data_IF_034153378668
#
_entry.id   IF_034153378668
#
_cell.length_a   1.000
_cell.length_b   1.000
_cell.length_c   1.000
_cell.angle_alpha   90.00
_cell.angle_beta   90.00
_cell.angle_gamma   90.00
#
_symmetry.space_group_name_H-M   'P 1'
#
loop_
_entity.id
_entity.type
_entity.pdbx_description
1 polymer ?
#
# COMPACT_ATOMS: atom_id res chain seq x y z
N UNK A 1 67.96 -20.55 11.81
CA UNK A 1 68.06 -20.52 10.10
C UNK A 1 66.54 -20.46 9.37
N UNK A 2 66.43 -19.44 8.65
CA UNK A 2 65.70 -19.00 7.52
C UNK A 2 65.74 -20.21 6.38
N UNK A 3 64.20 -21.23 6.52
CA UNK A 3 64.64 -21.90 4.93
C UNK A 3 64.46 -21.10 4.33
N UNK A 4 65.40 -20.82 3.07
CA UNK A 4 65.49 -20.25 1.84
C UNK A 4 64.97 -21.18 0.80
N UNK A 5 63.65 -21.44 0.94
CA UNK A 5 63.07 -22.45 0.27
C UNK A 5 63.27 -21.96 -1.45
N UNK A 6 63.51 -22.77 -2.15
CA UNK A 6 63.80 -22.66 -3.69
C UNK A 6 62.42 -21.90 -4.59
N UNK A 7 62.35 -20.20 -4.70
CA UNK A 7 61.24 -20.03 -5.21
C UNK A 7 61.46 -19.76 -6.19
N UNK A 8 60.39 -20.91 -6.87
CA UNK A 8 60.03 -21.34 -8.65
C UNK A 8 60.23 -20.17 -9.30
N UNK A 9 60.64 -19.84 -10.32
CA UNK A 9 60.40 -18.59 -11.62
C UNK A 9 59.29 -17.71 -11.81
N UNK A 10 58.37 -18.70 -12.17
CA UNK A 10 56.95 -18.22 -12.25
C UNK A 10 56.30 -17.42 -11.00
N UNK A 11 56.30 -17.92 -9.79
CA UNK A 11 55.81 -17.12 -8.62
C UNK A 11 56.70 -16.51 -8.46
N UNK A 12 57.61 -15.79 -8.77
CA UNK A 12 58.81 -14.71 -8.70
C UNK A 12 58.10 -13.23 -9.89
N UNK A 13 57.62 -14.13 -10.58
CA UNK A 13 56.84 -13.49 -11.76
C UNK A 13 55.08 -12.74 -11.41
N UNK A 14 55.16 -13.84 -10.96
CA UNK A 14 53.33 -13.50 -9.92
C UNK A 14 53.32 -12.35 -9.28
N UNK A 15 54.17 -12.61 -8.40
CA UNK A 15 54.62 -11.75 -7.00
C UNK A 15 54.81 -10.10 -7.29
N UNK A 16 56.13 -10.39 -8.51
CA UNK A 16 56.33 -9.13 -9.16
C UNK A 16 55.16 -8.11 -9.72
N UNK A 17 54.24 -8.79 -11.00
CA UNK A 17 53.33 -7.91 -11.15
C UNK A 17 52.31 -7.69 -10.13
N UNK A 18 51.89 -8.53 -8.81
CA UNK A 18 50.99 -8.43 -8.06
C UNK A 18 51.17 -6.79 -7.47
N UNK A 19 52.62 -6.79 -7.45
CA UNK A 19 53.66 -5.25 -6.57
C UNK A 19 52.89 -4.17 -7.31
N UNK A 20 53.39 -4.64 -8.79
CA UNK A 20 52.62 -3.49 -9.95
C UNK A 20 51.42 -3.00 -9.87
N UNK A 21 50.55 -3.93 -8.87
CA UNK A 21 48.61 -3.17 -8.68
C UNK A 21 48.98 -2.16 -7.37
N UNK A 22 50.02 -1.28 -6.82
CA UNK A 22 50.34 -0.60 -5.70
C UNK A 22 51.02 -0.93 -4.58
N UNK A 23 51.33 -0.23 -4.15
CA UNK A 23 51.75 -0.02 -2.59
C UNK A 23 51.19 -0.91 -1.75
N UNK A 24 52.38 -2.05 -1.26
CA UNK A 24 51.26 -2.87 -0.42
C UNK A 24 50.82 -4.05 -0.34
N UNK A 25 50.43 -4.32 -2.26
CA UNK A 25 49.73 -5.79 -2.44
C UNK A 25 50.91 -7.02 -2.31
N UNK A 26 50.48 -7.76 -2.93
CA UNK A 26 51.73 -9.18 -2.74
C UNK A 26 50.79 -10.23 -2.57
N UNK A 27 51.08 -11.42 -2.76
CA UNK A 27 50.78 -12.67 -3.19
C UNK A 27 51.42 -13.66 -2.24
N UNK A 28 51.12 -14.67 -2.06
CA UNK A 28 51.86 -16.01 -1.54
C UNK A 28 51.36 -17.56 -1.26
N UNK A 29 52.27 -18.23 -1.34
CA UNK A 29 51.30 -19.65 -1.26
C UNK A 29 51.11 -19.61 0.59
N UNK A 30 49.71 -20.08 1.10
CA UNK A 30 49.10 -20.56 2.12
C UNK A 30 49.21 -21.73 1.58
N UNK A 31 49.02 -22.77 2.13
CA UNK A 31 48.44 -24.38 2.54
C UNK A 31 48.33 -25.20 1.06
N UNK A 32 48.99 -24.65 0.24
CA UNK A 32 48.80 -25.08 -1.46
C UNK A 32 47.88 -24.20 -2.14
N UNK A 33 47.60 -22.92 -1.58
CA UNK A 33 46.36 -22.25 -2.45
C UNK A 33 47.27 -20.76 -2.41
N UNK A 34 47.14 -19.82 -3.84
CA UNK A 34 47.36 -18.56 -3.67
C UNK A 34 46.43 -17.65 -2.81
N UNK A 35 47.85 -16.80 -1.99
CA UNK A 35 46.76 -15.89 -1.39
C UNK A 35 47.01 -14.43 -1.59
N UNK A 36 46.35 -13.61 -1.84
CA UNK A 36 46.35 -12.15 -2.11
C UNK A 36 46.01 -11.26 -0.89
N UNK A 37 47.48 -10.67 -0.39
CA UNK A 37 47.21 -9.90 0.94
C UNK A 37 47.54 -8.36 0.26
N UNK A 38 46.74 -7.37 1.24
CA UNK A 38 46.75 -5.97 0.85
C UNK A 38 47.45 -5.81 2.61
N UNK A 39 48.56 -4.97 2.68
CA UNK A 39 49.69 -5.19 3.90
C UNK A 39 49.47 -3.69 4.60
N UNK A 40 48.91 -2.60 3.82
CA UNK A 40 48.15 -1.38 4.92
C UNK A 40 46.62 -1.86 5.62
N UNK A 41 45.29 -2.59 5.50
CA UNK A 41 44.33 -3.09 5.74
C UNK A 41 44.85 -4.10 6.53
N UNK A 42 46.18 -5.09 6.44
CA UNK A 42 46.48 -6.40 6.98
C UNK A 42 45.41 -7.46 6.77
N UNK A 43 44.87 -7.57 5.72
CA UNK A 43 43.92 -8.04 4.94
C UNK A 43 44.62 -9.30 4.03
N UNK A 44 44.36 -10.81 3.89
CA UNK A 44 44.38 -11.40 3.26
C UNK A 44 43.06 -12.37 2.54
N UNK A 45 42.94 -12.67 1.47
CA UNK A 45 42.50 -13.49 0.93
C UNK A 45 42.58 -14.78 -0.11
N UNK A 46 42.41 -16.18 0.51
CA UNK A 46 42.72 -17.14 -0.96
C UNK A 46 41.81 -16.87 -2.27
N UNK A 47 42.45 -16.81 -3.03
CA UNK A 47 41.49 -16.83 -4.28
C UNK A 47 41.25 -18.03 -4.95
N UNK A 48 41.57 -19.01 -4.38
CA UNK A 48 40.86 -19.89 -5.29
C UNK A 48 41.15 -21.07 -5.72
N UNK A 49 42.67 -20.91 -6.29
CA UNK A 49 43.47 -21.48 -7.32
C UNK A 49 44.75 -21.84 -5.99
N UNK A 50 45.56 -23.54 -6.56
CA UNK A 50 46.23 -23.76 -5.83
C UNK A 50 47.73 -23.34 -6.37
N UNK A 51 48.66 -23.06 -5.54
CA UNK A 51 50.19 -22.29 -5.89
C UNK A 51 50.44 -23.41 -7.13
N UNK A 52 50.29 -23.16 -7.84
CA UNK A 52 51.02 -23.94 -9.15
C UNK A 52 51.50 -23.27 -10.72
N UNK A 53 52.04 -23.58 -11.45
CA UNK A 53 52.47 -23.12 -12.93
C UNK A 53 51.50 -22.51 -13.52
N UNK A 54 50.55 -23.90 -14.01
CA UNK A 54 49.18 -23.80 -14.63
C UNK A 54 48.35 -22.48 -14.43
N UNK A 55 48.53 -22.26 -13.43
CA UNK A 55 47.48 -21.19 -12.61
C UNK A 55 47.62 -19.79 -12.55
N UNK A 56 48.93 -19.24 -13.02
CA UNK A 56 49.89 -17.98 -13.14
C UNK A 56 48.66 -17.25 -13.79
N UNK A 57 48.45 -17.20 -14.88
CA UNK A 57 47.62 -16.26 -15.68
C UNK A 57 46.18 -16.03 -15.50
N UNK A 58 45.10 -17.33 -14.80
CA UNK A 58 43.90 -17.24 -14.53
C UNK A 58 44.09 -16.28 -13.22
N UNK A 59 45.35 -16.10 -12.04
CA UNK A 59 45.56 -16.01 -10.44
C UNK A 59 45.65 -14.48 -11.15
N UNK A 60 46.44 -14.19 -11.95
CA UNK A 60 46.85 -12.38 -12.25
C UNK A 60 45.23 -12.08 -12.74
N UNK A 61 44.62 -12.10 -13.93
CA UNK A 61 43.33 -12.09 -14.02
C UNK A 61 42.25 -11.87 -12.78
N UNK A 62 42.07 -12.96 -12.03
CA UNK A 62 41.20 -12.96 -10.91
C UNK A 62 42.11 -12.11 -10.18
N UNK A 63 43.27 -11.53 -9.85
CA UNK A 63 43.81 -10.47 -8.88
C UNK A 63 43.34 -9.23 -9.38
N UNK A 64 43.51 -8.98 -10.94
CA UNK A 64 43.10 -7.29 -11.55
C UNK A 64 41.99 -7.24 -10.87
N UNK A 65 40.93 -8.38 -11.48
CA UNK A 65 39.49 -7.87 -10.92
C UNK A 65 39.10 -7.74 -9.66
N UNK A 66 39.87 -8.66 -8.86
CA UNK A 66 39.59 -8.31 -7.48
C UNK A 66 39.96 -6.63 -6.87
N UNK A 67 41.09 -6.20 -7.28
CA UNK A 67 41.61 -5.12 -7.23
C UNK A 67 40.93 -3.76 -7.62
N UNK A 68 40.42 -4.39 -8.59
CA UNK A 68 39.36 -3.12 -9.57
C UNK A 68 38.32 -3.10 -8.84
N UNK A 69 37.69 -4.24 -7.93
CA UNK A 69 36.28 -3.83 -6.92
C UNK A 69 37.02 -3.40 -5.49
N UNK A 70 38.17 -3.52 -5.32
CA UNK A 70 38.51 -2.89 -3.66
C UNK A 70 38.93 -1.24 -4.22
N UNK A 71 39.24 -1.15 -5.18
CA UNK A 71 39.23 0.40 -5.54
C UNK A 71 37.82 1.18 -6.04
N UNK A 72 36.76 0.65 -5.99
CA UNK A 72 35.68 1.07 -5.97
C UNK A 72 35.27 1.33 -4.36
N UNK A 73 35.81 0.87 -3.48
CA UNK A 73 35.41 0.72 -2.01
C UNK A 73 35.14 -0.21 -0.73
N UNK A 74 35.19 -1.52 -1.93
CA UNK A 74 34.81 -2.93 -1.30
C UNK A 74 36.09 -3.41 -0.53
N UNK A 75 35.58 -3.88 0.42
CA UNK A 75 36.56 -4.68 1.48
C UNK A 75 37.26 -6.20 0.30
N UNK A 76 38.39 -6.29 1.11
CA UNK A 76 39.36 -7.41 0.34
C UNK A 76 38.59 -8.72 -0.03
N UNK A 77 38.03 -9.55 1.42
CA UNK A 77 37.25 -10.25 0.93
C UNK A 77 36.20 -10.30 0.37
N UNK A 78 35.39 -8.58 0.59
CA UNK A 78 33.94 -9.02 -0.81
C UNK A 78 34.78 -9.12 -2.20
N UNK A 79 35.39 -8.32 -2.48
CA UNK A 79 36.23 -8.27 -3.44
C UNK A 79 36.56 -9.39 -4.40
N UNK A 80 37.05 -10.59 -3.12
CA UNK A 80 37.42 -11.47 -4.18
C UNK A 80 36.27 -12.70 -3.99
N UNK A 81 35.31 -12.84 -2.96
CA UNK A 81 33.98 -13.29 -3.23
C UNK A 81 33.21 -13.03 -4.55
N UNK A 82 33.10 -11.56 -4.61
CA UNK A 82 32.75 -11.21 -6.21
C UNK A 82 33.78 -11.42 -7.25
N UNK A 83 34.63 -11.43 -7.56
CA UNK A 83 35.93 -12.09 -8.78
C UNK A 83 35.94 -13.12 -8.73
N UNK A 84 35.37 -14.12 -7.79
CA UNK A 84 36.07 -16.03 -8.27
C UNK A 84 34.46 -15.87 -8.71
N UNK A 85 33.41 -15.76 -9.39
CA UNK A 85 32.53 -16.22 -9.87
C UNK A 85 31.02 -16.49 -8.99
N UNK A 86 30.95 -16.70 -7.51
CA UNK A 86 29.90 -17.07 -6.97
C UNK A 86 28.99 -16.07 -6.78
N UNK A 87 28.86 -15.59 -7.80
CA UNK A 87 27.37 -14.48 -8.35
C UNK A 87 27.72 -13.93 -9.52
N UNK A 88 26.78 -13.93 -10.44
CA UNK A 88 26.94 -12.61 -11.04
C UNK A 88 26.33 -11.03 -10.64
N UNK A 89 27.90 -10.50 -10.60
CA UNK A 89 27.75 -9.14 -9.61
C UNK A 89 26.87 -8.42 -10.87
N UNK A 90 25.76 -8.68 -10.88
CA UNK A 90 24.99 -7.46 -11.25
C UNK A 90 24.76 -5.98 -9.96
N UNK A 91 25.85 -5.09 -10.11
CA UNK A 91 26.12 -4.23 -9.27
C UNK A 91 24.07 -3.80 -9.41
N UNK A 92 24.18 -3.95 -8.08
CA UNK A 92 22.85 -3.71 -7.43
C UNK A 92 22.26 -2.04 -7.56
N UNK A 93 21.67 -1.86 -8.80
CA UNK A 93 21.16 -0.43 -8.93
C UNK A 93 19.72 -0.44 -8.19
N UNK A 94 19.53 0.00 -6.86
CA UNK A 94 18.67 0.14 -6.53
C UNK A 94 17.62 1.41 -6.81
N UNK A 95 18.20 2.43 -7.32
CA UNK A 95 17.59 3.47 -8.34
C UNK A 95 16.69 2.87 -9.53
N UNK A 96 17.87 2.48 -10.28
CA UNK A 96 17.11 1.50 -11.17
C UNK A 96 15.85 0.39 -11.14
N UNK A 97 16.29 -0.28 -10.23
CA UNK A 97 14.96 -1.23 -9.64
C UNK A 97 13.84 -0.47 -9.29
N UNK A 98 13.59 0.45 -8.36
CA UNK A 98 12.40 1.48 -8.02
C UNK A 98 12.23 2.10 -9.42
N UNK A 99 12.74 2.36 -10.27
CA UNK A 99 12.37 2.90 -11.84
C UNK A 99 11.82 1.96 -12.95
N UNK A 100 11.37 0.70 -12.30
CA UNK A 100 11.28 -0.65 -13.01
C UNK A 100 10.33 -1.27 -12.15
N UNK A 101 10.59 -0.93 -11.23
CA UNK A 101 9.47 -1.39 -9.69
C UNK A 101 8.23 -0.45 -10.49
N UNK A 102 8.05 0.98 -10.47
CA UNK A 102 7.38 1.55 -10.72
C UNK A 102 6.71 1.87 -11.92
N UNK A 103 7.24 1.57 -12.98
CA UNK A 103 7.23 1.01 -14.31
C UNK A 103 5.99 0.27 -13.75
N UNK A 104 6.64 -1.11 -13.87
CA UNK A 104 5.63 -2.32 -13.67
C UNK A 104 4.78 -2.39 -13.03
N UNK A 105 4.43 -0.95 -11.86
CA UNK A 105 3.16 -1.13 -11.22
C UNK A 105 2.47 -0.22 -11.85
N UNK A 106 2.54 0.51 -12.67
CA UNK A 106 1.69 2.03 -13.53
C UNK A 106 1.48 1.32 -14.66
N UNK A 107 1.91 0.85 -15.33
CA UNK A 107 1.71 0.61 -16.93
C UNK A 107 1.87 -1.15 -17.13
N UNK A 108 2.01 -1.92 -16.28
CA UNK A 108 1.59 -3.44 -16.33
C UNK A 108 1.20 -4.12 -15.87
N UNK A 109 0.64 -5.30 -16.17
CA UNK A 109 -0.61 -6.28 -14.86
C UNK A 109 -1.47 -5.26 -14.48
N UNK A 110 -1.91 -5.77 -12.81
CA UNK A 110 -2.61 -4.97 -12.34
C UNK A 110 -2.63 -3.31 -12.22
N UNK A 111 -2.50 -2.78 -13.59
CA UNK A 111 -2.08 -1.08 -13.54
C UNK A 111 -3.20 0.01 -12.41
N UNK A 112 -2.08 0.28 -11.38
CA UNK A 112 -2.27 1.24 -10.39
C UNK A 112 -2.28 2.72 -11.15
N UNK A 113 -2.98 3.46 -10.24
CA UNK A 113 -3.25 5.41 -11.14
C UNK A 113 -2.10 5.40 -10.36
N UNK A 114 -1.43 6.43 -11.31
CA UNK A 114 0.03 7.58 -10.61
C UNK A 114 -0.47 7.81 -9.46
N UNK A 115 -1.22 8.78 -9.04
CA UNK A 115 -1.63 8.84 -7.45
C UNK A 115 -1.91 7.86 -6.73
N UNK A 116 -2.07 6.89 -6.89
CA UNK A 116 -2.00 5.14 -5.86
C UNK A 116 -0.36 5.11 -5.43
N UNK A 117 0.50 5.70 -6.65
CA UNK A 117 1.91 5.02 -6.41
C UNK A 117 2.99 6.53 -5.75
N UNK A 118 2.26 7.41 -5.74
CA UNK A 118 2.98 9.01 -4.83
C UNK A 118 2.24 8.53 -3.69
N UNK A 119 1.16 8.21 -3.26
CA UNK A 119 0.49 8.10 -1.67
C UNK A 119 1.26 7.05 -0.95
N UNK A 120 0.64 5.71 -1.71
CA UNK A 120 1.20 4.60 -0.46
C UNK A 120 2.79 3.51 -1.10
N UNK A 121 3.29 4.27 -2.63
CA UNK A 121 4.60 3.34 -2.83
C UNK A 121 5.63 3.97 -2.53
N UNK A 122 5.48 5.13 -3.64
CA UNK A 122 6.91 6.10 -3.25
C UNK A 122 7.46 6.65 -2.09
N UNK A 123 6.57 6.82 -1.03
CA UNK A 123 7.16 7.73 0.21
C UNK A 123 7.73 5.90 0.98
N UNK A 124 7.58 5.16 0.96
CA UNK A 124 8.11 3.58 1.15
C UNK A 124 9.44 3.58 0.33
N UNK A 125 9.33 3.31 -1.05
CA UNK A 125 10.34 2.87 -1.66
C UNK A 125 11.45 3.64 -1.87
N UNK A 126 11.07 4.88 -1.91
CA UNK A 126 12.52 5.87 -2.22
C UNK A 126 13.19 5.83 -1.00
N UNK A 127 12.05 6.06 0.64
CA UNK A 127 13.34 6.08 1.97
C UNK A 127 14.01 4.40 1.73
N UNK A 128 13.70 3.36 1.31
CA UNK A 128 14.19 2.34 1.34
C UNK A 128 15.45 2.38 0.30
N UNK A 129 15.19 3.06 -0.92
CA UNK A 129 16.38 3.16 -1.80
C UNK A 129 17.61 4.31 -1.44
N UNK A 130 16.90 4.89 -0.78
CA UNK A 130 17.97 6.23 0.06
C UNK A 130 18.88 5.73 1.44
N UNK A 131 17.89 4.60 1.93
CA UNK A 131 18.74 3.95 3.19
C UNK A 131 19.53 3.09 2.31
N UNK A 132 19.49 2.45 1.15
CA UNK A 132 20.31 1.11 0.53
C UNK A 132 21.53 1.64 0.25
N UNK A 133 21.68 2.75 -0.94
CA UNK A 133 22.74 3.59 -1.03
C UNK A 133 23.27 4.11 0.15
N UNK A 134 22.81 4.76 1.09
CA UNK A 134 24.05 5.68 2.13
C UNK A 134 25.17 4.57 2.65
N UNK A 135 25.54 5.76 3.54
CA UNK A 135 27.16 5.43 3.38
C UNK A 135 27.29 3.61 4.92
N UNK A 136 25.76 3.69 5.48
CA UNK A 136 25.62 2.47 6.33
C UNK A 136 24.40 2.04 6.11
N UNK A 137 23.88 1.23 4.96
CA UNK A 137 23.16 0.51 4.31
C UNK A 137 22.58 -0.76 5.31
N UNK A 138 21.14 -0.64 5.44
CA UNK A 138 21.02 -2.25 6.63
C UNK A 138 21.33 -3.54 5.76
N UNK A 139 21.72 -4.42 7.07
CA UNK A 139 22.39 -5.66 5.82
C UNK A 139 21.32 -6.74 5.32
N UNK A 140 20.09 -6.58 5.93
CA UNK A 140 19.69 -7.34 5.39
C UNK A 140 17.90 -6.98 5.43
N UNK A 141 16.70 -7.54 4.57
CA UNK A 141 15.25 -7.18 4.66
C UNK A 141 14.60 -6.58 5.63
N UNK A 142 14.83 -7.48 6.73
CA UNK A 142 14.44 -6.93 8.04
C UNK A 142 14.61 -6.06 8.84
N UNK A 143 15.76 -5.53 8.71
CA UNK A 143 16.43 -4.40 9.35
C UNK A 143 16.06 -3.10 8.44
N UNK A 144 15.64 -2.93 7.19
CA UNK A 144 15.28 -2.45 6.15
C UNK A 144 13.82 -1.94 6.74
N UNK A 145 13.38 -3.30 6.66
CA UNK A 145 11.85 -2.77 6.42
C UNK A 145 11.35 -2.09 7.69
N UNK A 146 12.12 -2.69 9.37
CA UNK A 146 11.95 -2.02 10.51
C UNK A 146 12.48 -0.48 10.84
N UNK A 147 13.66 -0.05 9.87
CA UNK A 147 13.73 1.60 9.49
C UNK A 147 12.76 2.11 8.78
N UNK A 148 12.65 1.70 7.59
CA UNK A 148 10.88 2.37 6.82
C UNK A 148 10.17 2.69 7.49
N UNK A 149 9.58 1.98 8.57
CA UNK A 149 7.68 1.79 9.15
C UNK A 149 8.12 2.12 10.11
N UNK A 150 8.94 2.91 10.91
CA UNK A 150 9.33 3.27 12.19
C UNK A 150 8.71 4.35 13.12
N UNK A 151 8.54 5.24 11.68
CA UNK A 151 7.56 6.53 11.78
C UNK A 151 6.25 6.37 12.43
N UNK A 152 5.84 5.18 11.74
CA UNK A 152 4.30 4.80 11.95
C UNK A 152 3.73 4.07 12.61
N UNK A 153 2.99 4.56 12.92
CA UNK A 153 2.21 4.01 14.37
C UNK A 153 2.40 2.35 14.66
N UNK A 154 2.51 1.58 15.66
CA UNK A 154 2.12 0.54 15.46
C UNK A 154 1.45 -0.20 15.42
N UNK A 155 1.05 -1.17 14.63
CA UNK A 155 -0.59 -2.04 14.06
C UNK A 155 -1.08 -1.14 13.09
N UNK A 156 -1.28 0.12 13.03
CA UNK A 156 -1.73 1.35 12.08
C UNK A 156 -1.81 0.31 10.70
N UNK A 157 -2.95 0.52 10.17
CA UNK A 157 -3.07 0.37 8.61
C UNK A 157 -2.25 1.43 7.55
N UNK A 158 -1.55 2.17 7.80
CA UNK A 158 -0.73 3.11 7.11
C UNK A 158 0.52 2.19 7.44
N UNK A 159 1.04 1.79 8.40
CA UNK A 159 2.03 0.77 8.94
C UNK A 159 2.78 -0.25 7.93
N UNK A 160 0.96 -1.16 8.31
CA UNK A 160 0.80 -2.35 7.44
C UNK A 160 0.98 -2.18 5.65
N UNK A 161 0.67 -1.21 5.15
CA UNK A 161 0.17 -0.87 3.66
C UNK A 161 1.92 -0.58 3.18
N UNK A 162 2.79 0.08 4.14
CA UNK A 162 3.48 0.37 4.07
C UNK A 162 4.74 -1.02 3.90
N UNK A 163 4.71 -1.79 4.73
CA UNK A 163 5.57 -3.19 4.78
C UNK A 163 4.89 -3.90 3.65
N UNK A 164 3.90 -4.05 3.69
CA UNK A 164 3.63 -4.59 2.29
C UNK A 164 4.25 -4.13 1.08
N UNK A 165 4.40 -2.86 0.52
CA UNK A 165 4.06 -2.18 -0.58
C UNK A 165 5.87 -2.23 -0.58
N UNK A 166 6.86 -2.33 0.33
CA UNK A 166 8.00 -2.26 0.64
C UNK A 166 8.38 -4.13 0.22
N UNK A 167 7.65 -4.67 0.76
CA UNK A 167 7.47 -6.61 0.81
C UNK A 167 7.59 -6.64 -0.92
N UNK A 168 6.22 -5.84 -1.58
CA UNK A 168 6.55 -6.14 -3.05
C UNK A 168 7.53 -5.59 -3.96
N UNK A 169 8.05 -4.60 -3.35
CA UNK A 169 9.62 -3.80 -4.02
C UNK A 169 10.23 -4.86 -3.88
N UNK A 170 11.05 -5.48 -2.40
CA UNK A 170 11.73 -6.76 -2.87
C UNK A 170 11.66 -7.75 -3.41
N UNK A 171 10.56 -8.41 -3.59
CA UNK A 171 9.97 -9.16 -4.24
C UNK A 171 10.14 -8.89 -5.61
N UNK A 172 10.30 -7.98 -6.14
CA UNK A 172 10.41 -7.16 -7.35
C UNK A 172 12.11 -7.08 -7.57
N UNK A 173 12.72 -6.77 -6.74
CA UNK A 173 14.37 -6.88 -6.97
C UNK A 173 14.94 -8.40 -6.80
N UNK A 174 14.21 -9.24 -6.05
CA UNK A 174 14.44 -10.73 -6.68
C UNK A 174 13.95 -11.15 -7.81
N UNK A 175 12.84 -11.05 -7.77
CA UNK A 175 12.55 -12.12 -9.04
C UNK A 175 12.33 -11.36 -10.39
N UNK A 176 12.62 -10.33 -10.83
CA UNK A 176 13.10 -9.77 -11.73
C UNK A 176 14.14 -9.00 -12.52
N UNK A 177 14.86 -8.35 -11.24
CA UNK A 177 16.19 -7.59 -11.05
C UNK A 177 16.92 -8.65 -11.08
N UNK A 178 16.71 -9.80 -11.18
CA UNK A 178 17.89 -10.84 -10.58
C UNK A 178 18.65 -10.81 -9.02
N UNK A 179 18.32 -9.64 -8.26
CA UNK A 179 18.85 -9.68 -6.85
C UNK A 179 18.62 -10.87 -5.82
N UNK A 180 19.97 -11.27 -5.18
CA UNK A 180 20.14 -12.32 -4.36
C UNK A 180 18.80 -12.48 -3.26
N UNK A 181 18.28 -13.92 -3.60
CA UNK A 181 17.34 -13.84 -2.70
C UNK A 181 17.64 -13.71 -1.35
N UNK A 182 18.51 -13.17 -0.34
CA UNK A 182 18.91 -12.54 0.63
C UNK A 182 18.32 -11.85 0.90
N UNK A 183 17.40 -11.14 -0.13
CA UNK A 183 17.25 -9.61 0.00
C UNK A 183 15.49 -10.22 -0.65
N UNK A 184 14.71 -11.29 -0.04
CA UNK A 184 13.30 -11.54 0.02
C UNK A 184 12.86 -11.16 1.41
N UNK A 185 11.72 -10.41 1.05
CA UNK A 185 10.88 -10.00 2.33
C UNK A 185 10.98 -10.85 3.22
N UNK A 186 10.85 -11.06 4.46
CA UNK A 186 10.73 -11.61 5.73
C UNK A 186 8.93 -11.99 5.51
N UNK A 187 8.71 -13.13 5.62
CA UNK A 187 7.66 -14.17 5.46
C UNK A 187 6.65 -13.59 6.88
N UNK A 188 7.29 -13.43 7.64
CA UNK A 188 5.91 -13.05 8.70
C UNK A 188 6.02 -11.20 8.98
N UNK A 189 5.59 -10.62 7.87
CA UNK A 189 5.57 -9.00 8.08
C UNK A 189 4.77 -8.62 9.18
N UNK A 190 3.91 -9.41 10.06
CA UNK A 190 3.21 -9.21 10.60
C UNK A 190 3.71 -8.69 12.40
N UNK A 191 5.15 -9.45 12.51
CA UNK A 191 6.36 -9.00 13.52
C UNK A 191 6.23 -7.56 13.31
N UNK A 192 7.08 -7.61 12.37
CA UNK A 192 7.23 -6.01 11.67
C UNK A 192 6.32 -4.81 12.11
N UNK A 193 5.44 -4.99 11.62
CA UNK A 193 3.93 -4.22 11.54
C UNK A 193 3.71 -4.17 13.26
N UNK A 194 3.54 -4.82 14.04
CA UNK A 194 2.68 -5.21 15.45
C UNK A 194 1.27 -5.22 15.23
N UNK A 195 1.19 -5.14 16.44
CA UNK A 195 -0.67 -5.03 17.12
C UNK A 195 -1.18 -3.77 16.97
N UNK A 196 -2.03 -3.56 16.73
CA UNK A 196 -3.46 -2.39 17.41
C UNK A 196 -3.66 -2.58 18.28
N UNK A 197 -3.47 -1.32 19.39
CA UNK A 197 -4.19 -1.13 20.74
C UNK A 197 -5.25 -2.16 20.78
N UNK A 198 -5.37 -2.86 21.63
CA UNK A 198 -7.27 -3.46 21.89
C UNK A 198 -8.63 -2.10 21.73
N UNK A 199 -8.19 -1.13 22.41
CA UNK A 199 -9.18 -0.20 22.37
C UNK A 199 -8.71 0.74 21.20
N UNK A 200 -8.48 0.57 19.96
CA UNK A 200 -8.14 1.57 18.93
C UNK A 200 -9.35 1.36 17.80
N UNK A 201 -10.22 2.52 18.17
CA UNK A 201 -11.41 3.03 17.62
C UNK A 201 -11.25 2.18 16.05
N UNK A 202 -12.12 1.73 15.23
CA UNK A 202 -11.90 1.53 13.63
C UNK A 202 -11.96 2.57 12.73
N UNK A 203 -10.96 2.50 11.93
CA UNK A 203 -11.31 2.94 11.15
C UNK A 203 -12.28 3.45 9.84
N UNK A 204 -12.92 2.57 10.04
CA UNK A 204 -14.24 2.03 9.75
C UNK A 204 -15.04 3.48 10.14
N UNK A 205 -15.87 4.14 10.12
CA UNK A 205 -17.19 4.96 10.65
C UNK A 205 -17.98 4.24 10.67
N UNK A 206 -18.81 4.53 11.55
CA UNK A 206 -20.46 4.29 12.39
C UNK A 206 -21.28 4.51 11.65
N UNK A 207 -22.32 4.13 11.90
CA UNK A 207 -24.03 5.04 11.18
C UNK A 207 -24.63 5.82 11.93
N UNK A 208 -24.57 6.97 11.41
CA UNK A 208 -25.39 8.48 12.11
C UNK A 208 -26.81 7.53 12.11
N UNK A 209 -27.10 8.27 13.22
CA UNK A 209 -29.01 7.89 13.48
C UNK A 209 -29.67 9.14 12.36
N UNK A 210 -30.55 8.51 12.27
CA UNK A 210 -31.67 9.35 10.61
C UNK A 210 -32.38 10.48 11.46
N UNK A 211 -32.63 10.80 12.66
CA UNK A 211 -32.78 11.87 13.30
C UNK A 211 -32.01 12.97 13.29
N UNK A 212 -30.23 12.34 13.59
CA UNK A 212 -28.79 12.87 13.74
C UNK A 212 -29.42 13.55 12.52
N UNK A 213 -29.34 12.84 11.18
CA UNK A 213 -28.87 13.36 10.37
C UNK A 213 -30.16 14.48 9.48
N UNK A 214 -31.34 14.43 10.19
CA UNK A 214 -32.45 15.70 10.03
C UNK A 214 -31.54 16.93 10.85
N UNK A 215 -31.76 16.86 12.07
CA UNK A 215 -30.86 18.31 13.35
C UNK A 215 -29.90 18.60 12.42
N UNK A 216 -29.22 17.65 11.90
CA UNK A 216 -27.33 17.90 11.20
C UNK A 216 -28.28 19.20 10.25
N UNK A 217 -29.11 18.69 8.81
CA UNK A 217 -29.18 19.53 7.60
C UNK A 217 -30.20 20.37 8.60
N UNK A 218 -30.72 19.99 9.54
CA UNK A 218 -31.64 21.47 9.67
C UNK A 218 -30.69 22.84 10.93
N UNK A 219 -29.55 21.94 10.98
CA UNK A 219 -28.27 23.13 11.68
C UNK A 219 -27.24 23.66 10.60
N UNK A 220 -28.01 23.49 9.36
CA UNK A 220 -26.64 24.00 8.11
C UNK A 220 -26.87 25.45 7.57
N UNK A 221 -26.14 26.22 7.46
CA UNK A 221 -26.50 27.18 6.84
C UNK A 221 -27.81 28.08 5.60
N UNK A 222 -28.60 28.43 5.86
CA UNK A 222 -29.44 28.74 4.85
C UNK A 222 -29.24 29.53 3.76
N UNK A 223 -28.21 29.64 3.66
CA UNK A 223 -27.82 30.23 2.38
C UNK A 223 -27.21 29.60 0.81
N UNK A 224 -26.69 29.53 -0.32
CA UNK A 224 -26.60 28.82 -1.03
C UNK A 224 -26.07 28.00 -1.13
N UNK A 225 -24.64 27.97 -0.52
CA UNK A 225 -23.78 27.09 0.00
C UNK A 225 -24.28 26.19 0.69
N UNK A 226 -24.71 26.10 1.89
CA UNK A 226 -25.45 25.54 2.93
C UNK A 226 -26.48 24.39 2.19
N UNK A 227 -27.54 25.41 1.26
CA UNK A 227 -28.20 24.20 0.86
C UNK A 227 -27.67 23.41 -0.27
N UNK A 228 -26.36 23.55 -0.14
CA UNK A 228 -25.81 22.56 -1.92
C UNK A 228 -25.11 21.39 -1.13
N UNK A 229 -24.45 21.77 0.31
CA UNK A 229 -24.40 20.67 1.08
C UNK A 229 -25.72 20.02 1.69
N UNK A 230 -26.54 20.62 1.89
CA UNK A 230 -27.47 19.82 2.52
C UNK A 230 -28.30 18.79 1.56
N UNK A 231 -27.88 19.05 0.16
CA UNK A 231 -28.47 18.43 -0.45
C UNK A 231 -27.44 17.45 -0.93
N UNK A 232 -26.25 17.22 -0.91
CA UNK A 232 -25.26 16.63 -0.96
C UNK A 232 -25.65 15.41 -0.13
N UNK A 233 -25.74 15.59 1.36
CA UNK A 233 -26.25 15.34 2.46
C UNK A 233 -27.28 14.32 2.34
N UNK A 234 -28.42 14.85 1.82
CA UNK A 234 -29.82 13.99 1.93
C UNK A 234 -29.61 12.68 0.50
N UNK A 235 -28.52 13.27 -0.35
CA UNK A 235 -28.46 12.22 -1.62
C UNK A 235 -27.68 10.84 -1.45
N UNK A 236 -26.54 11.79 0.01
CA UNK A 236 -26.11 10.30 0.50
C UNK A 236 -26.73 9.61 1.53
N UNK A 237 -27.53 10.03 2.26
CA UNK A 237 -27.97 9.32 3.18
C UNK A 237 -29.30 8.58 2.55
N UNK A 238 -30.19 9.04 1.90
CA UNK A 238 -31.13 8.22 0.80
C UNK A 238 -30.84 7.53 0.33
N UNK A 239 -30.29 7.50 -0.55
CA UNK A 239 -29.54 6.69 -1.71
C UNK A 239 -28.26 5.98 -1.42
N UNK A 240 -27.56 6.02 0.02
CA UNK A 240 -26.25 5.12 0.17
C UNK A 240 -25.07 5.41 -0.70
N UNK A 241 -24.70 6.13 -1.02
CA UNK A 241 -23.71 7.18 -1.70
C UNK A 241 -22.74 7.14 -1.50
N UNK A 242 -21.48 7.37 -1.86
CA UNK A 242 -19.92 7.31 -1.98
C UNK A 242 -20.32 9.32 -2.10
N UNK A 243 -19.08 10.11 -1.63
CA UNK A 243 -18.97 10.91 -1.82
C UNK A 243 -18.36 11.29 -2.95
N UNK A 244 -17.94 10.87 -3.79
CA UNK A 244 -17.69 10.48 -5.45
C UNK A 244 -18.48 10.34 -6.44
N UNK A 245 -19.70 9.70 -5.71
CA UNK A 245 -20.60 9.45 -6.85
C UNK A 245 -21.52 10.65 -7.04
N UNK A 246 -21.71 11.12 -6.25
CA UNK A 246 -22.71 12.81 -6.64
C UNK A 246 -21.98 12.98 -7.93
N UNK A 247 -21.01 13.25 -7.83
CA UNK A 247 -20.48 13.69 -9.66
C UNK A 247 -21.13 12.57 -10.83
N UNK A 248 -21.78 11.79 -10.30
CA UNK A 248 -22.08 10.47 -11.52
C UNK A 248 -23.44 10.01 -11.47
N UNK A 249 -24.36 11.14 -10.96
CA UNK A 249 -25.76 11.05 -11.07
C UNK A 249 -26.31 11.11 -12.28
N UNK A 250 -27.24 11.19 -13.29
CA UNK A 250 -27.71 10.95 -14.27
C UNK A 250 -28.96 10.63 -14.18
N UNK A 251 -30.60 11.85 -14.40
CA UNK A 251 -31.74 11.08 -14.06
C UNK A 251 -31.86 10.47 -15.55
N UNK A 252 -32.21 9.30 -15.32
CA UNK A 252 -32.69 8.10 -17.20
C UNK A 252 -34.36 7.71 -16.46
N UNK A 253 -35.00 7.62 -17.86
CA UNK A 253 -36.12 7.30 -17.87
C UNK A 253 -36.55 5.48 -18.44
N UNK A 254 -37.14 4.69 -17.98
CA UNK A 254 -37.25 3.46 -17.75
C UNK A 254 -38.05 3.31 -19.38
N UNK A 255 -37.73 2.50 -19.98
CA UNK A 255 -38.03 2.53 -21.22
C UNK A 255 -39.95 1.72 -21.27
N UNK A 256 -39.74 0.64 -20.10
CA UNK A 256 -41.24 -0.24 -20.00
C UNK A 256 -42.41 0.46 -19.50
N UNK A 257 -41.93 1.39 -18.25
CA UNK A 257 -42.78 1.86 -17.40
C UNK A 257 -43.03 3.58 -17.88
N UNK A 258 -41.79 4.14 -18.50
CA UNK A 258 -41.48 5.42 -18.63
C UNK A 258 -41.58 6.23 -17.42
N UNK A 259 -41.39 5.84 -16.09
CA UNK A 259 -41.13 6.20 -14.95
C UNK A 259 -39.51 6.71 -14.25
N UNK A 260 -39.42 7.86 -13.90
CA UNK A 260 -37.93 8.33 -13.93
C UNK A 260 -37.23 7.41 -12.90
N UNK A 261 -35.99 7.34 -12.92
CA UNK A 261 -35.52 7.22 -11.83
C UNK A 261 -33.64 7.28 -11.85
N UNK A 262 -32.81 7.27 -10.58
CA UNK A 262 -32.01 7.85 -10.80
C UNK A 262 -30.74 7.04 -10.48
N UNK A 263 -29.33 7.25 -11.71
CA UNK A 263 -28.38 6.25 -12.31
C UNK A 263 -27.28 6.87 -11.61
N UNK A 264 -26.41 6.08 -11.46
CA UNK A 264 -24.91 6.10 -10.87
C UNK A 264 -24.23 5.64 -11.97
N UNK A 265 -23.31 6.03 -12.53
CA UNK A 265 -22.26 5.81 -13.99
C UNK A 265 -20.66 5.26 -13.20
N UNK A 266 -20.79 5.75 -11.79
CA UNK A 266 -19.18 5.87 -11.26
C UNK A 266 -18.74 4.48 -11.29
N UNK A 267 -17.82 4.11 -11.97
CA UNK A 267 -17.04 3.11 -11.80
C UNK A 267 -15.71 3.21 -11.19
N UNK A 268 -15.33 2.33 -10.28
CA UNK A 268 -14.05 2.26 -9.59
C UNK A 268 -13.31 1.36 -9.34
N UNK A 269 -11.93 0.92 -10.52
CA UNK A 269 -11.10 -0.13 -10.70
C UNK A 269 -10.79 -0.19 -9.19
N UNK A 270 -11.11 -2.06 -8.87
CA UNK A 270 -10.23 -2.35 -7.81
C UNK A 270 -9.41 -3.81 -8.03
N UNK A 271 -8.66 -4.24 -7.26
CA UNK A 271 -7.37 -5.41 -7.21
C UNK A 271 -8.57 -6.67 -8.00
N UNK A 272 -10.10 -6.66 -7.60
CA UNK A 272 -10.46 -8.16 -7.93
C UNK A 272 -11.80 -7.17 -9.01
N UNK A 273 -11.29 -6.40 -9.93
CA UNK A 273 -12.32 -5.73 -11.00
C UNK A 273 -12.74 -4.03 -10.91
N UNK A 274 -13.69 -4.11 -11.58
CA UNK A 274 -14.20 -2.75 -11.74
C UNK A 274 -16.04 -2.88 -11.20
N UNK A 275 -16.04 -1.80 -10.46
CA UNK A 275 -17.81 -1.58 -10.02
C UNK A 275 -18.63 -1.45 -11.31
N UNK A 276 -19.62 -1.49 -11.21
CA UNK A 276 -20.61 -1.40 -12.35
C UNK A 276 -21.38 -0.52 -12.33
N UNK A 277 -21.54 0.29 -13.13
CA UNK A 277 -22.75 1.35 -13.21
C UNK A 277 -23.98 0.73 -12.46
N UNK A 278 -25.47 1.66 -11.57
CA UNK A 278 -26.30 1.15 -11.24
C UNK A 278 -27.49 1.67 -11.01
N UNK A 279 -28.84 1.38 -10.91
CA UNK A 279 -29.69 2.07 -10.48
C UNK A 279 -29.50 2.44 -8.86
N UNK A 280 -30.19 3.51 -8.56
CA UNK A 280 -30.05 4.27 -7.09
C UNK A 280 -31.76 3.77 -6.79
N UNK A 281 -32.02 2.97 -5.39
CA UNK A 281 -32.86 2.59 -4.47
C UNK A 281 -33.05 3.83 -3.70
N UNK A 282 -34.08 4.13 -3.55
CA UNK A 282 -34.66 5.68 -2.39
C UNK A 282 -34.63 5.03 -0.96
N UNK A 283 -33.89 4.73 -0.07
CA UNK A 283 -34.65 4.76 1.21
C UNK A 283 -35.10 6.30 2.04
N UNK A 284 -35.84 6.52 2.02
CA UNK A 284 -36.26 7.97 2.92
C UNK A 284 -35.67 7.99 4.58
N UNK A 285 -35.31 8.69 4.83
CA UNK A 285 -34.65 9.18 6.57
C UNK A 285 -35.94 10.01 7.15
N UNK A 286 -36.34 8.91 7.90
CA UNK A 286 -37.45 9.35 9.26
C UNK A 286 -39.01 9.79 8.16
N UNK A 287 -39.11 8.98 6.98
CA UNK A 287 -40.32 9.38 5.99
C UNK A 287 -40.29 10.47 5.66
N UNK A 288 -39.09 11.78 5.04
CA UNK A 288 -39.04 12.76 5.05
C UNK A 288 -39.23 12.41 3.40
N UNK A 289 -40.15 13.57 2.52
CA UNK A 289 -40.46 14.22 1.50
C UNK A 289 -39.57 15.03 0.84
N UNK A 290 -37.97 14.75 0.55
CA UNK A 290 -37.27 15.55 -0.18
C UNK A 290 -37.23 15.71 -1.75
N UNK A 291 -37.86 14.76 -2.34
CA UNK A 291 -38.63 15.00 -3.78
C UNK A 291 -37.14 15.02 -4.53
N UNK A 292 -35.97 14.21 -4.23
CA UNK A 292 -34.82 14.29 -4.64
C UNK A 292 -34.82 14.28 -6.02
N UNK A 293 -35.52 13.46 -6.73
CA UNK A 293 -35.01 12.86 -8.15
C UNK A 293 -36.14 13.84 -9.25
N UNK A 294 -36.99 14.66 -8.77
CA UNK A 294 -37.57 15.17 -8.88
C UNK A 294 -37.21 16.60 -9.07
N UNK A 295 -36.51 17.04 -8.08
CA UNK A 295 -35.94 18.05 -7.81
C UNK A 295 -34.51 18.36 -8.93
N UNK A 296 -33.79 16.97 -9.19
CA UNK A 296 -32.61 16.56 -10.03
C UNK A 296 -33.00 16.81 -11.39
N UNK A 297 -34.41 16.12 -11.74
CA UNK A 297 -35.18 16.39 -12.91
C UNK A 297 -35.27 17.53 -13.53
N UNK A 298 -35.78 18.42 -12.55
CA UNK A 298 -35.98 19.66 -12.53
C UNK A 298 -35.04 21.01 -12.42
N UNK A 299 -33.26 20.49 -12.46
CA UNK A 299 -32.62 20.85 -11.99
C UNK A 299 -33.04 22.38 -10.82
N UNK A 300 -33.29 21.84 -10.24
CA UNK A 300 -33.52 22.80 -9.06
C UNK A 300 -32.30 22.26 -7.58
N UNK A 301 -31.80 21.08 -7.83
CA UNK A 301 -30.87 20.40 -6.98
C UNK A 301 -29.90 20.50 -7.45
N UNK A 302 -28.58 21.98 -6.55
CA UNK A 302 -27.34 21.93 -6.98
C UNK A 302 -26.35 21.39 -6.04
N UNK A 303 -25.31 20.69 -6.49
CA UNK A 303 -24.42 20.12 -5.80
C UNK A 303 -23.36 20.88 -5.21
N UNK A 304 -22.79 20.88 -4.41
CA UNK A 304 -21.14 21.53 -4.03
C UNK A 304 -19.81 21.53 -4.74
N UNK A 305 -19.52 22.20 -5.00
CA UNK A 305 -17.96 21.88 -5.60
C UNK A 305 -17.08 20.56 -4.79
N UNK A 306 -17.24 19.12 -5.87
CA UNK A 306 -16.47 17.91 -5.37
C UNK A 306 -15.33 17.90 -6.01
N UNK A 307 -14.27 17.95 -5.53
CA UNK A 307 -13.03 17.13 -6.17
C UNK A 307 -13.08 15.96 -6.79
N UNK A 308 -11.99 15.36 -7.51
CA UNK A 308 -12.30 13.79 -7.73
C UNK A 308 -11.44 13.32 -6.91
N UNK A 309 -12.03 12.16 -7.35
CA UNK A 309 -11.06 10.31 -6.47
C UNK A 309 -11.89 10.39 -5.02
N UNK A 310 -10.79 10.29 -4.19
CA UNK A 310 -10.81 10.13 -3.08
C UNK A 310 -11.01 11.68 -2.20
N UNK A 311 -10.18 12.78 -2.86
CA UNK A 311 -10.79 14.32 -2.37
C UNK A 311 -12.10 14.63 -2.43
N UNK A 312 -13.01 13.99 -2.80
CA UNK A 312 -14.52 14.10 -3.11
C UNK A 312 -14.51 14.50 -1.31
N UNK A 313 -14.33 13.17 -0.60
CA UNK A 313 -14.66 12.71 1.12
C UNK A 313 -13.78 14.29 1.31
N UNK A 314 -12.64 14.71 1.15
CA UNK A 314 -11.63 15.98 1.83
C UNK A 314 -12.63 17.10 2.13
N UNK A 315 -13.76 17.31 0.43
CA UNK A 315 -14.23 18.51 0.94
C UNK A 315 -15.88 18.45 2.09
N UNK A 316 -16.26 16.87 1.86
CA UNK A 316 -16.78 16.85 3.30
C UNK A 316 -16.41 16.89 4.72
N UNK A 317 -15.46 16.38 4.59
CA UNK A 317 -14.57 16.51 5.99
C UNK A 317 -14.01 18.27 6.50
N UNK A 318 -13.92 18.57 5.29
CA UNK A 318 -13.47 20.55 5.55
C UNK A 318 -14.55 21.07 5.56
N UNK A 319 -16.05 20.82 5.26
CA UNK A 319 -17.40 21.28 5.03
C UNK A 319 -17.99 20.97 6.54
N UNK A 320 -17.66 19.84 6.61
CA UNK A 320 -18.82 19.53 8.02
C UNK A 320 -17.83 19.84 9.36
N UNK A 321 -16.03 19.66 9.45
CA UNK A 321 -15.70 20.19 10.11
C UNK A 321 -15.82 21.63 10.63
N UNK A 322 -16.65 22.30 9.90
CA UNK A 322 -16.79 23.77 10.36
C UNK A 322 -18.23 24.23 10.97
N UNK A 323 -19.43 23.24 10.63
CA UNK A 323 -20.15 23.39 11.56
C UNK A 323 -20.33 22.74 12.82
N UNK A 324 -21.07 23.58 13.79
CA UNK A 324 -20.95 23.49 15.25
C UNK A 324 -21.73 22.19 15.50
N UNK A 325 -22.89 21.54 14.99
CA UNK A 325 -23.57 20.52 15.18
C UNK A 325 -22.83 19.15 14.72
N UNK A 326 -22.27 19.18 13.70
CA UNK A 326 -21.03 17.84 13.58
C UNK A 326 -20.20 17.66 14.63
N UNK A 327 -19.50 18.75 14.99
CA UNK A 327 -18.51 18.22 15.66
C UNK A 327 -19.26 18.77 16.90
N UNK A 328 -20.17 18.49 17.48
CA UNK A 328 -20.56 17.93 18.83
C UNK A 328 -21.09 16.77 18.81
N UNK A 329 -22.22 16.40 17.47
CA UNK A 329 -22.14 15.06 17.48
C UNK A 329 -21.08 13.66 17.51
N UNK A 330 -19.51 14.41 16.84
CA UNK A 330 -18.82 13.63 16.36
C UNK A 330 -18.40 13.33 17.94
N UNK A 331 -18.09 14.90 18.70
CA UNK A 331 -17.47 14.00 20.26
C UNK A 331 -18.62 13.09 21.13
N UNK A 332 -19.90 13.27 20.91
CA UNK A 332 -21.07 12.07 21.75
C UNK A 332 -20.30 10.57 20.88
N UNK A 333 -20.61 10.73 19.69
CA UNK A 333 -19.41 9.19 19.25
C UNK A 333 -19.08 8.85 19.42
N UNK A 334 -17.83 9.55 19.83
CA UNK A 334 -16.31 9.17 20.56
C UNK A 334 -16.36 8.70 21.88
N UNK A 335 -17.43 9.09 22.54
CA UNK A 335 -17.63 8.73 23.87
C UNK A 335 -18.44 7.44 23.90
N UNK A 336 -18.89 7.09 23.36
CA UNK A 336 -19.61 5.59 22.68
C UNK A 336 -18.75 4.56 21.90
N UNK A 337 -17.38 4.99 21.82
CA UNK A 337 -16.41 4.30 21.09
C UNK A 337 -16.99 4.04 19.84
N UNK A 338 -17.49 5.34 19.10
CA UNK A 338 -18.26 5.44 17.70
C UNK A 338 -17.70 6.62 16.88
N UNK A 339 -17.44 6.58 15.57
CA UNK A 339 -16.72 7.20 14.71
C UNK A 339 -17.53 7.77 13.66
N UNK A 340 -17.76 9.52 13.72
CA UNK A 340 -18.37 10.03 12.73
C UNK A 340 -17.63 10.51 11.38
N UNK A 341 -17.86 9.80 10.30
CA UNK A 341 -17.59 11.14 8.91
C UNK A 341 -18.58 10.59 7.99
N UNK A 342 -18.04 11.45 7.07
CA UNK A 342 -19.16 10.94 5.64
C UNK A 342 -19.53 10.14 5.46
N UNK A 343 -18.91 9.13 5.29
CA UNK A 343 -19.20 7.21 5.23
C UNK A 343 -20.43 6.82 6.12
N UNK A 344 -20.41 7.93 7.35
CA UNK A 344 -21.39 7.58 8.14
C UNK A 344 -22.90 7.37 7.81
N UNK A 345 -23.31 8.41 6.52
CA UNK A 345 -24.71 8.58 5.76
C UNK A 345 -24.33 7.23 5.22
N UNK A 346 -23.96 7.13 4.42
CA UNK A 346 -23.91 5.39 3.51
C UNK A 346 -23.86 4.37 5.06
N UNK A 347 -23.42 4.25 5.79
CA UNK A 347 -23.54 3.66 6.78
C UNK A 347 -25.02 3.54 7.42
N UNK A 348 -26.15 4.56 7.34
CA UNK A 348 -26.78 5.14 8.31
C UNK A 348 -28.22 4.18 7.06
N UNK A 349 -27.58 4.56 5.61
CA UNK A 349 -28.56 3.80 4.08
C UNK A 349 -28.55 2.03 4.79
N UNK A 350 -27.57 1.93 4.86
CA UNK A 350 -27.09 0.08 4.92
C UNK A 350 -28.09 0.00 6.31
N UNK A 351 -27.83 0.18 7.27
CA UNK A 351 -28.65 0.18 8.26
C UNK A 351 -29.76 0.17 8.60
N UNK A 352 -30.82 1.06 8.24
CA UNK A 352 -31.85 1.03 7.96
C UNK A 352 -32.50 0.28 6.52
N UNK A 353 -32.06 -0.03 5.50
CA UNK A 353 -32.41 -1.26 4.90
C UNK A 353 -32.25 -2.56 5.44
N UNK A 354 -31.32 -3.15 6.26
CA UNK A 354 -31.35 -3.81 7.16
C UNK A 354 -32.49 -4.45 7.90
N UNK A 355 -32.36 -2.70 8.85
CA UNK A 355 -33.68 -2.77 9.75
C UNK A 355 -34.98 -2.63 9.00
N UNK A 356 -35.08 -2.61 7.55
CA UNK A 356 -36.72 -2.65 7.30
C UNK A 356 -36.29 -4.38 6.52
N UNK A 357 -35.46 -5.56 6.60
CA UNK A 357 -35.40 -6.53 6.32
C UNK A 357 -35.35 -6.65 4.36
N UNK A 358 -34.32 -6.05 4.09
CA UNK A 358 -33.84 -5.84 2.52
C UNK A 358 -32.93 -6.96 3.14
N UNK A 359 -32.58 -7.66 1.94
CA UNK A 359 -31.87 -9.17 2.08
C UNK A 359 -30.54 -8.37 1.93
N UNK A 360 -29.57 -9.25 2.14
CA UNK A 360 -28.11 -8.69 2.06
C UNK A 360 -27.40 -8.32 0.56
N UNK A 361 -28.05 -9.19 -0.46
CA UNK A 361 -27.37 -9.14 -1.84
C UNK A 361 -27.97 -8.24 -2.26
N UNK A 362 -29.45 -7.62 -1.88
CA UNK A 362 -30.05 -6.79 -2.54
C UNK A 362 -29.45 -5.54 -1.85
N UNK A 363 -29.04 -5.28 -1.23
CA UNK A 363 -28.18 -4.08 -0.25
C UNK A 363 -27.26 -3.97 -1.02
N UNK A 364 -26.46 -4.94 -1.01
CA UNK A 364 -24.96 -5.14 -1.55
C UNK A 364 -25.28 -4.75 -3.69
N UNK A 365 -25.98 -4.92 -4.03
CA UNK A 365 -26.22 -4.73 -5.54
C UNK A 365 -26.33 -3.25 -5.44
N UNK A 366 -27.60 -2.70 -4.40
CA UNK A 366 -27.85 -1.36 -4.45
C UNK A 366 -27.25 -0.46 -3.99
N UNK A 367 -26.11 -0.81 -2.96
CA UNK A 367 -24.86 -0.08 -2.78
C UNK A 367 -23.85 -0.16 -3.86
N UNK A 368 -23.41 -0.72 -4.49
CA UNK A 368 -22.15 -1.31 -6.06
C UNK A 368 -21.22 -1.99 -5.22
N UNK A 369 -21.57 -3.11 -4.53
CA UNK A 369 -20.07 -3.93 -4.40
C UNK A 369 -20.57 -5.26 -4.06
N UNK A 370 -19.57 -6.15 -3.96
CA UNK A 370 -20.02 -7.89 -4.14
C UNK A 370 -20.95 -8.18 -2.44
N UNK A 371 -21.76 -9.06 -1.93
CA UNK A 371 -21.76 -9.56 -0.82
C UNK A 371 -20.87 -9.74 -0.13
N UNK A 372 -19.48 -10.43 -0.18
CA UNK A 372 -18.53 -10.52 0.21
C UNK A 372 -17.90 -9.38 1.29
N UNK A 373 -18.17 -7.60 0.23
CA UNK A 373 -17.51 -6.70 0.73
C UNK A 373 -18.58 -6.28 1.43
N UNK A 374 -19.96 -5.90 1.59
CA UNK A 374 -20.94 -6.03 2.29
C UNK A 374 -20.76 -6.44 3.82
N UNK A 375 -21.13 -7.67 3.40
CA UNK A 375 -20.92 -8.58 4.92
C UNK A 375 -19.58 -7.74 5.41
N UNK A 376 -18.61 -7.58 5.63
CA UNK A 376 -17.20 -7.37 5.35
C UNK A 376 -17.11 -5.95 6.52
N UNK A 377 -17.95 -4.78 5.56
CA UNK A 377 -17.90 -3.50 5.96
C UNK A 377 -19.32 -3.19 6.78
N UNK A 378 -20.36 -3.70 6.52
CA UNK A 378 -21.50 -3.76 7.56
C UNK A 378 -22.12 -5.12 8.25
N UNK A 379 -21.38 -5.01 9.95
CA UNK A 379 -21.02 -6.26 9.94
C UNK A 379 -22.60 -6.14 11.23
N UNK A 380 -23.76 -5.43 11.16
CA UNK A 380 -24.58 -5.22 11.37
C UNK A 380 -25.72 -6.29 10.40
N UNK A 381 -25.58 -6.19 8.89
CA UNK A 381 -26.06 -6.88 8.36
C UNK A 381 -26.30 -8.41 8.82
N UNK A 382 -25.67 -8.87 9.38
CA UNK A 382 -25.46 -10.17 9.71
C UNK A 382 -26.63 -10.84 11.00
N UNK A 383 -26.11 -9.88 11.93
CA UNK A 383 -26.64 -10.05 13.31
C UNK A 383 -28.71 -9.98 13.10
N UNK A 384 -29.23 -8.80 12.69
CA UNK A 384 -30.26 -8.09 12.64
C UNK A 384 -31.27 -9.28 11.46
N UNK A 385 -30.59 -9.91 10.27
CA UNK A 385 -31.19 -10.80 9.63
C UNK A 385 -31.71 -12.28 10.54
N UNK A 386 -29.94 -12.74 11.22
CA UNK A 386 -30.54 -14.30 11.48
C UNK A 386 -31.76 -14.12 12.33
N UNK A 387 -31.58 -13.34 13.82
CA UNK A 387 -32.98 -13.09 14.37
C UNK A 387 -34.16 -13.32 13.92
N UNK A 388 -34.40 -11.99 13.19
CA UNK A 388 -35.25 -12.10 12.08
C UNK A 388 -35.98 -13.34 11.53
N UNK A 389 -35.07 -13.63 10.70
CA UNK A 389 -35.72 -14.73 9.97
C UNK A 389 -35.74 -15.96 10.85
N UNK A 390 -35.60 -16.13 12.02
CA UNK A 390 -35.61 -17.33 12.82
C UNK A 390 -36.81 -16.69 13.71
N UNK A 391 -37.24 -15.87 13.94
CA UNK A 391 -38.72 -15.31 14.57
C UNK A 391 -39.34 -15.64 13.69
N UNK A 392 -39.46 -14.88 12.09
CA UNK A 392 -40.33 -15.56 10.95
C UNK A 392 -40.80 -16.68 10.99
N UNK A 393 -39.82 -17.69 11.16
CA UNK A 393 -40.66 -18.83 10.80
C UNK A 393 -41.04 -19.67 12.23
N UNK A 394 -40.70 -19.16 13.19
CA UNK A 394 -41.00 -19.50 14.95
C UNK A 394 -42.86 -19.07 14.52
N UNK A 395 -42.87 -17.82 13.98
CA UNK A 395 -44.23 -17.46 14.18
C UNK A 395 -45.33 -17.81 12.77
N UNK A 396 -44.53 -18.56 11.54
CA UNK A 396 -45.38 -19.36 11.00
C UNK A 396 -45.61 -20.51 10.76
N UNK A 397 -45.34 -21.62 12.38
CA UNK A 397 -45.56 -22.53 12.73
C UNK A 397 -46.88 -22.48 13.57
N UNK A 398 -47.68 -21.73 14.22
CA UNK A 398 -48.76 -21.18 14.80
C UNK A 398 -49.76 -21.17 13.87
#
# INVERSE_FOLDING_TARGET
MAKTGNIEPWGLGLRQSVKQLGKGWGVRNNDGFITLRNRPQKTQVSIGLKWHEANTLEALERIKSIHKLFKKGHTLKESAKRALGNSEYIELDWKQCALNFKDQKINHGTAIKPETWNKKYEPVVSMAVDLLISSKPPSNPADLIDLCIKDWKTGSRSREIRAQNLAQFLNHCVGRERFSASWLPPTDLRSHIGRAPANQMSYKGDPIADEQIIELIASLPTDSSGQRWADAIRLMAVYGLRPIELKHLTVRTDNKNKKPYLWCSYQKRTGSGITQPRVLYPLPVCNEKWLLLERLQANLLKLPPLRDGDQASDGFLTYLGRQKYWKQLKQEMIKESQRLVPYSFRHAYSLRGHSQNIDTGSMAAAMGHSIEVHCRSYPWASQNTVQAAFEKVANHTH
#
